data_IF_147291791423
#
_entry.id   IF_147291791423
#
_cell.length_a   1.000
_cell.length_b   1.000
_cell.length_c   1.000
_cell.angle_alpha   90.00
_cell.angle_beta   90.00
_cell.angle_gamma   90.00
#
_symmetry.space_group_name_H-M   'P 1'
#
loop_
_entity.id
_entity.type
_entity.pdbx_description
1 polymer ?
#
# COMPACT_ATOMS: atom_id res chain seq x y z
N UNK A 1 21.78 10.07 -34.35
CA UNK A 1 22.55 11.16 -33.30
C UNK A 1 23.62 11.57 -33.70
N UNK A 2 23.77 12.73 -33.00
CA UNK A 2 24.42 13.70 -33.29
C UNK A 2 26.05 13.12 -33.40
N UNK A 3 26.96 13.72 -34.34
CA UNK A 3 28.15 12.90 -33.66
C UNK A 3 29.01 13.43 -32.79
N UNK A 4 29.62 12.79 -32.27
CA UNK A 4 30.12 12.99 -30.97
C UNK A 4 29.24 12.22 -29.73
N UNK A 5 28.31 11.99 -29.92
CA UNK A 5 27.25 10.88 -28.72
C UNK A 5 27.95 9.46 -28.92
N UNK A 6 28.35 8.95 -27.18
CA UNK A 6 28.83 7.72 -27.30
C UNK A 6 27.74 6.64 -26.87
N UNK A 7 26.96 7.27 -25.97
CA UNK A 7 25.91 6.66 -25.84
C UNK A 7 25.14 7.73 -24.89
N UNK A 8 23.88 7.19 -25.40
CA UNK A 8 22.28 7.42 -24.56
C UNK A 8 21.82 6.61 -23.50
N UNK A 9 21.56 6.93 -22.55
CA UNK A 9 20.73 5.55 -21.42
C UNK A 9 19.93 6.77 -21.06
N UNK A 10 18.57 6.36 -20.75
CA UNK A 10 17.52 7.16 -20.12
C UNK A 10 17.48 5.95 -19.16
N UNK A 11 17.72 6.63 -17.88
CA UNK A 11 17.27 5.91 -16.61
C UNK A 11 15.94 5.04 -16.18
N UNK A 12 16.00 4.30 -15.26
CA UNK A 12 14.35 3.73 -15.32
C UNK A 12 13.36 4.15 -14.76
N UNK A 13 13.71 5.49 -14.08
CA UNK A 13 12.54 6.61 -13.76
C UNK A 13 12.07 7.29 -14.64
N UNK A 14 12.98 7.76 -16.23
CA UNK A 14 12.15 8.58 -16.75
C UNK A 14 12.86 10.18 -16.98
N UNK A 15 12.79 9.87 -16.01
CA UNK A 15 13.32 11.39 -15.03
C UNK A 15 15.18 12.37 -15.17
N UNK A 16 15.43 10.64 -15.52
CA UNK A 16 17.15 11.14 -15.69
C UNK A 16 17.72 10.43 -16.76
N UNK A 17 18.74 11.46 -17.61
CA UNK A 17 19.05 10.73 -18.64
C UNK A 17 20.45 10.84 -18.65
N UNK A 18 21.28 9.86 -19.09
CA UNK A 18 22.95 9.89 -18.88
C UNK A 18 23.12 9.64 -20.50
N UNK A 19 24.03 11.09 -20.92
CA UNK A 19 24.66 11.00 -22.01
C UNK A 19 26.20 10.82 -21.72
N UNK A 20 26.80 10.01 -22.43
CA UNK A 20 28.20 9.50 -22.30
C UNK A 20 28.52 10.32 -23.81
N UNK A 21 29.14 11.28 -24.04
CA UNK A 21 30.24 11.68 -24.86
C UNK A 21 31.61 12.16 -25.56
N UNK A 22 31.89 12.31 -26.32
CA UNK A 22 33.35 12.63 -26.61
C UNK A 22 33.77 14.01 -26.44
N UNK A 23 34.58 14.29 -24.85
CA UNK A 23 34.60 16.00 -25.55
C UNK A 23 35.79 16.32 -26.15
N UNK A 24 35.84 15.76 -26.68
CA UNK A 24 37.37 16.20 -27.83
C UNK A 24 36.08 16.50 -29.08
N UNK A 25 35.18 16.16 -29.01
CA UNK A 25 33.89 16.28 -29.93
C UNK A 25 32.37 17.40 -30.02
N UNK A 26 32.53 17.57 -28.94
CA UNK A 26 31.36 18.19 -28.20
C UNK A 26 31.61 18.76 -26.99
N UNK A 27 30.88 20.31 -27.05
CA UNK A 27 31.40 21.31 -25.71
C UNK A 27 30.25 20.48 -25.09
N UNK A 28 30.23 20.76 -23.55
CA UNK A 28 29.30 20.71 -22.92
C UNK A 28 27.74 21.25 -23.13
N UNK A 29 28.20 22.45 -23.51
CA UNK A 29 26.76 23.15 -23.82
C UNK A 29 26.14 22.80 -25.08
N UNK A 30 26.77 22.17 -26.04
CA UNK A 30 26.30 21.06 -27.36
C UNK A 30 25.44 20.18 -26.75
N UNK A 31 26.16 19.53 -25.81
CA UNK A 31 25.42 18.44 -25.09
C UNK A 31 24.19 18.88 -23.91
N UNK A 32 24.22 19.41 -23.77
CA UNK A 32 23.35 20.20 -22.89
C UNK A 32 21.75 20.64 -23.58
N UNK A 33 22.11 21.65 -24.97
CA UNK A 33 21.41 21.53 -25.91
C UNK A 33 20.39 20.75 -26.62
N UNK A 34 21.33 19.31 -26.66
CA UNK A 34 20.84 18.30 -27.22
C UNK A 34 19.87 17.38 -25.85
N UNK A 35 20.22 17.08 -24.86
CA UNK A 35 19.74 16.94 -23.70
C UNK A 35 18.51 17.12 -23.59
N UNK A 36 18.38 18.83 -23.39
CA UNK A 36 17.44 19.64 -23.73
C UNK A 36 16.13 19.16 -24.67
N UNK A 37 16.38 18.83 -25.96
CA UNK A 37 15.94 18.43 -27.17
C UNK A 37 15.26 16.80 -27.23
N UNK A 38 16.17 16.11 -26.37
CA UNK A 38 15.59 14.53 -25.97
C UNK A 38 14.90 14.51 -25.04
N UNK A 39 14.96 15.44 -23.91
CA UNK A 39 14.29 15.07 -22.80
C UNK A 39 12.86 14.99 -23.01
N UNK A 40 12.10 16.13 -23.88
CA UNK A 40 10.82 15.92 -24.25
C UNK A 40 10.09 14.67 -24.72
N UNK A 41 11.04 14.33 -25.91
CA UNK A 41 10.85 12.83 -26.21
C UNK A 41 11.08 11.97 -25.60
N UNK A 42 11.87 11.72 -24.85
CA UNK A 42 12.17 10.81 -23.80
C UNK A 42 11.03 10.58 -22.80
N UNK A 43 10.48 11.51 -22.14
CA UNK A 43 9.29 11.54 -21.43
C UNK A 43 7.82 11.25 -22.12
N UNK A 44 7.81 11.70 -23.31
CA UNK A 44 6.31 11.15 -24.05
C UNK A 44 6.62 9.90 -24.21
N UNK A 45 7.57 8.85 -24.38
CA UNK A 45 7.76 7.53 -24.66
C UNK A 45 7.62 6.86 -23.75
N UNK A 46 7.58 7.35 -22.14
CA UNK A 46 7.45 6.50 -20.92
C UNK A 46 6.43 7.00 -20.20
N UNK A 47 5.24 5.99 -20.12
CA UNK A 47 4.25 6.54 -19.74
C UNK A 47 3.87 6.08 -18.32
N UNK A 48 2.97 6.38 -17.17
CA UNK A 48 2.83 5.79 -16.39
C UNK A 48 1.40 5.31 -15.57
N UNK A 49 1.25 3.82 -15.20
CA UNK A 49 -0.40 3.45 -15.44
C UNK A 49 -0.38 3.40 -13.92
N UNK A 50 -1.18 3.96 -13.08
CA UNK A 50 -1.16 3.78 -11.43
C UNK A 50 -2.87 3.17 -11.27
N UNK A 51 -2.57 1.51 -11.02
CA UNK A 51 -3.53 0.72 -10.64
C UNK A 51 -3.68 0.33 -9.15
N UNK A 52 -5.06 0.25 -8.55
CA UNK A 52 -5.43 0.09 -7.58
C UNK A 52 -5.60 -1.87 -7.04
N UNK A 53 -4.32 -2.24 -6.25
CA UNK A 53 -4.79 -3.36 -5.92
C UNK A 53 -5.48 -3.87 -4.81
N UNK A 54 -6.41 -4.77 -5.25
CA UNK A 54 -7.48 -5.40 -4.67
C UNK A 54 -6.89 -6.65 -3.52
N UNK A 55 -7.98 -6.86 -2.92
CA UNK A 55 -7.04 -7.62 -1.49
C UNK A 55 -6.29 -7.63 -0.67
N UNK A 56 -6.01 -8.24 0.36
CA UNK A 56 -5.24 -8.59 1.26
C UNK A 56 -3.80 -8.87 0.66
N UNK A 57 -2.99 -7.85 0.21
CA UNK A 57 -1.70 -8.20 -0.18
C UNK A 57 -0.67 -7.94 0.75
N UNK A 58 -0.16 -9.04 1.10
CA UNK A 58 1.36 -8.90 2.15
C UNK A 58 2.64 -8.21 0.77
N UNK A 59 3.58 -7.81 1.86
CA UNK A 59 4.98 -6.92 1.10
C UNK A 59 5.40 -8.12 0.34
N UNK A 60 5.66 -9.24 0.53
CA UNK A 60 5.93 -10.41 -0.05
C UNK A 60 5.25 -10.63 -1.15
N UNK A 61 3.58 -10.65 -1.13
CA UNK A 61 3.19 -10.39 -2.41
C UNK A 61 2.94 -9.43 -3.49
N UNK A 62 3.50 -8.47 -2.57
CA UNK A 62 3.80 -7.11 -3.69
C UNK A 62 4.96 -6.65 -4.47
N UNK A 63 5.88 -7.14 -3.68
CA UNK A 63 7.66 -7.52 -4.33
C UNK A 63 7.22 -8.91 -5.70
N UNK A 64 6.15 -9.99 -5.33
CA UNK A 64 6.31 -10.73 -6.14
C UNK A 64 5.14 -10.48 -7.21
N UNK A 65 4.58 -9.04 -7.42
CA UNK A 65 4.16 -8.56 -8.36
C UNK A 65 4.77 -7.83 -9.35
N UNK A 66 5.80 -6.98 -8.65
CA UNK A 66 6.68 -6.54 -8.51
C UNK A 66 7.60 -6.82 -9.90
N UNK A 67 8.01 -8.21 -9.28
CA UNK A 67 8.59 -8.55 -10.69
C UNK A 67 8.19 -9.35 -11.39
N UNK A 68 6.54 -9.72 -11.37
CA UNK A 68 6.29 -10.46 -12.62
C UNK A 68 5.72 -9.59 -13.31
N UNK A 69 5.15 -8.22 -12.96
CA UNK A 69 4.69 -7.20 -13.90
C UNK A 69 6.31 -6.63 -14.36
N UNK A 70 7.33 -6.59 -14.42
CA UNK A 70 8.77 -6.38 -15.05
C UNK A 70 8.88 -7.12 -15.66
N UNK A 71 8.81 -8.60 -15.31
CA UNK A 71 9.03 -9.46 -17.01
C UNK A 71 7.96 -8.83 -18.15
N UNK A 72 7.13 -8.17 -17.96
CA UNK A 72 6.30 -7.83 -19.02
C UNK A 72 6.93 -7.50 -20.34
N UNK A 73 6.83 -7.92 -21.14
CA UNK A 73 7.24 -6.95 -22.21
C UNK A 73 6.71 -6.03 -22.62
N UNK A 74 7.44 -4.55 -22.80
CA UNK A 74 7.14 -3.47 -22.75
C UNK A 74 7.06 -2.34 -21.57
N UNK A 75 7.13 -3.30 -20.01
CA UNK A 75 7.12 -2.97 -18.51
C UNK A 75 8.70 -2.69 -18.41
N UNK A 76 9.12 -1.29 -17.97
CA UNK A 76 10.18 -0.85 -17.40
C UNK A 76 10.67 -0.87 -15.83
N UNK A 77 9.61 -0.45 -15.24
CA UNK A 77 9.41 -0.49 -14.20
C UNK A 77 7.71 -0.59 -13.56
N UNK A 78 7.99 -2.08 -12.52
CA UNK A 78 6.77 -1.86 -11.73
C UNK A 78 7.76 -1.48 -10.10
N UNK A 79 6.55 -0.78 -9.40
CA UNK A 79 6.31 -0.80 -7.80
C UNK A 79 4.44 -0.87 -7.48
N UNK A 80 4.48 -1.76 -6.29
CA UNK A 80 3.76 -2.04 -5.56
C UNK A 80 3.92 -1.67 -4.06
N UNK A 81 2.93 -0.54 -3.65
CA UNK A 81 3.30 -0.26 -2.40
C UNK A 81 1.84 -0.89 -1.52
N UNK A 82 1.74 -1.88 -0.84
CA UNK A 82 1.32 -2.60 0.48
C UNK A 82 0.32 -1.57 0.79
N UNK A 83 0.70 -0.24 1.53
CA UNK A 83 0.48 0.44 2.35
C UNK A 83 -0.54 1.42 1.43
N UNK A 84 0.12 2.09 0.64
CA UNK A 84 -1.04 2.62 -0.39
C UNK A 84 -2.16 1.78 -1.16
N UNK A 85 -2.07 0.54 -1.35
CA UNK A 85 -2.99 -0.28 -1.80
C UNK A 85 -2.83 0.01 -3.70
N UNK A 86 -2.03 0.36 -4.19
CA UNK A 86 -1.67 0.92 -5.17
C UNK A 86 -0.62 0.12 -6.02
N UNK A 87 -0.35 0.16 -7.45
CA UNK A 87 1.03 -0.51 -7.85
C UNK A 87 1.19 0.77 -9.22
N UNK A 88 2.00 0.81 -9.23
CA UNK A 88 2.49 1.82 -10.21
C UNK A 88 3.51 1.35 -11.40
N UNK A 89 3.43 0.99 -12.42
CA UNK A 89 3.91 0.45 -13.90
C UNK A 89 4.21 1.69 -14.57
N UNK A 90 5.50 1.85 -14.95
CA UNK A 90 6.16 3.06 -16.10
C UNK A 90 6.23 1.65 -17.02
N UNK A 91 5.54 2.09 -18.63
CA UNK A 91 5.99 1.35 -19.63
C UNK A 91 6.16 2.29 -20.68
N UNK A 92 6.56 1.25 -22.06
CA UNK A 92 6.74 2.07 -22.82
C UNK A 92 5.43 2.67 -24.22
N UNK A 93 4.71 3.52 -24.53
CA UNK A 93 3.92 3.87 -24.85
C UNK A 93 4.20 3.62 -26.40
N UNK A 94 5.21 3.21 -26.99
CA UNK A 94 5.18 2.37 -28.49
C UNK A 94 4.48 0.94 -28.45
N UNK A 95 4.79 0.51 -27.65
CA UNK A 95 4.72 -1.00 -26.86
C UNK A 95 3.09 -1.29 -26.62
N UNK A 96 3.11 -0.80 -25.35
CA UNK A 96 1.64 -1.19 -24.65
C UNK A 96 0.84 0.21 -24.21
N UNK A 97 -0.50 -0.03 -24.39
CA UNK A 97 -1.42 1.17 -24.18
C UNK A 97 -2.22 0.72 -22.62
N UNK A 98 -2.08 1.91 -22.10
CA UNK A 98 -2.55 1.69 -19.90
C UNK A 98 -3.74 0.72 -20.00
N UNK A 99 -4.23 0.70 -20.93
CA UNK A 99 -5.60 -0.83 -20.96
C UNK A 99 -5.11 -2.15 -20.81
N UNK A 100 -3.88 -2.06 -21.68
CA UNK A 100 -3.10 -3.92 -22.53
C UNK A 100 -2.37 -3.78 -21.23
N UNK A 101 -1.58 -2.90 -20.16
CA UNK A 101 -1.00 -2.89 -18.73
C UNK A 101 -1.85 -3.28 -17.98
N UNK A 102 -2.94 -2.70 -18.01
CA UNK A 102 -3.97 -3.25 -16.86
C UNK A 102 -4.36 -4.66 -16.55
N UNK A 103 -4.50 -5.53 -17.95
CA UNK A 103 -4.96 -6.72 -18.07
C UNK A 103 -4.00 -7.65 -18.62
N UNK A 104 -2.84 -7.36 -18.95
CA UNK A 104 -1.42 -8.06 -18.73
C UNK A 104 -1.08 -8.23 -17.08
N UNK A 105 -0.97 -6.93 -16.31
CA UNK A 105 -0.96 -7.38 -14.97
C UNK A 105 -1.80 -7.95 -14.45
N UNK A 106 -3.30 -8.27 -14.41
CA UNK A 106 -4.40 -8.89 -14.64
C UNK A 106 -4.35 -10.56 -14.84
N UNK A 107 -3.73 -10.62 -16.05
CA UNK A 107 -3.58 -11.97 -15.98
C UNK A 107 -2.56 -12.25 -15.23
N UNK A 108 -1.22 -11.75 -14.78
CA UNK A 108 -0.35 -12.43 -13.80
C UNK A 108 -0.87 -12.87 -12.63
N UNK A 109 -1.98 -12.77 -11.80
CA UNK A 109 -2.83 -13.09 -11.11
C UNK A 109 -3.11 -12.16 -9.72
N UNK A 110 -2.50 -11.16 -10.56
CA UNK A 110 -2.71 -9.97 -9.57
C UNK A 110 -4.56 -9.32 -9.09
N UNK A 111 -4.95 -9.13 -8.10
CA UNK A 111 -6.42 -8.39 -8.55
C UNK A 111 -6.39 -6.70 -8.19
N UNK A 112 -5.94 -6.49 -9.79
CA UNK A 112 -5.95 -5.12 -9.93
C UNK A 112 -6.85 -4.23 -10.29
N UNK A 113 -7.20 -3.13 -10.26
CA UNK A 113 -8.68 -2.74 -10.87
C UNK A 113 -7.95 -1.18 -11.17
N UNK A 114 -8.59 -0.52 -12.41
CA UNK A 114 -8.01 0.75 -12.79
C UNK A 114 -8.50 2.03 -11.05
N UNK A 115 -7.73 3.00 -11.16
CA UNK A 115 -8.25 3.78 -10.01
C UNK A 115 -9.40 4.26 -9.82
N UNK A 116 -9.78 4.75 -11.53
CA UNK A 116 -11.41 5.47 -11.42
C UNK A 116 -12.42 4.95 -11.83
N UNK A 117 -12.37 3.31 -11.18
CA UNK A 117 -13.92 2.58 -10.92
C UNK A 117 -14.16 2.45 -8.92
N UNK A 118 -15.71 3.38 -8.68
CA UNK A 118 -15.70 3.15 -7.57
C UNK A 118 -16.10 1.70 -7.21
N UNK A 119 -15.83 1.38 -5.70
CA UNK A 119 -15.98 0.03 -5.56
C UNK A 119 -17.56 -0.37 -5.54
N UNK A 120 -18.13 -0.69 -6.89
CA UNK A 120 -19.43 -1.56 -6.38
C UNK A 120 -19.75 -2.58 -5.39
N UNK A 121 -20.76 -2.72 -4.53
CA UNK A 121 -20.93 -3.75 -3.79
C UNK A 121 -20.83 -5.37 -4.15
N UNK A 122 -19.82 -5.74 -3.35
CA UNK A 122 -19.20 -7.08 -3.31
C UNK A 122 -20.38 -7.77 -4.15
N UNK A 123 -20.71 -8.56 -5.30
CA UNK A 123 -21.22 -9.45 -5.97
C UNK A 123 -21.44 -10.42 -5.55
N UNK A 124 -19.88 -11.61 -5.13
CA UNK A 124 -19.74 -12.75 -5.13
C UNK A 124 -19.55 -13.01 -3.18
N UNK A 125 -19.63 -14.04 -2.84
CA UNK A 125 -19.42 -14.58 -1.72
C UNK A 125 -17.91 -14.33 -1.11
N UNK A 126 -17.15 -14.38 -2.25
CA UNK A 126 -15.45 -14.24 -1.61
C UNK A 126 -15.17 -12.66 -1.69
N UNK A 127 -15.64 -12.11 -2.52
CA UNK A 127 -15.57 -10.85 -2.61
C UNK A 127 -16.17 -10.29 -1.15
N UNK A 128 -17.68 -10.34 -0.54
CA UNK A 128 -18.38 -10.35 0.59
C UNK A 128 -17.18 -10.93 2.01
N UNK A 129 -16.79 -12.09 1.73
CA UNK A 129 -15.77 -12.54 2.65
C UNK A 129 -14.63 -11.42 2.83
N UNK A 130 -13.51 -11.08 1.90
CA UNK A 130 -12.57 -10.37 1.59
C UNK A 130 -13.28 -8.57 2.39
N UNK A 131 -14.33 -8.06 2.18
CA UNK A 131 -15.11 -6.92 2.56
C UNK A 131 -14.52 -7.43 4.40
N UNK A 132 -15.35 -7.99 4.56
CA UNK A 132 -16.15 -8.34 6.05
C UNK A 132 -14.42 -9.19 6.94
N UNK A 133 -13.27 -9.47 6.33
CA UNK A 133 -12.22 -10.07 6.89
C UNK A 133 -12.08 -9.77 8.25
N UNK A 134 -11.80 -8.45 8.23
CA UNK A 134 -10.95 -7.23 8.97
C UNK A 134 -12.02 -7.45 10.22
N UNK A 135 -13.12 -7.58 9.79
CA UNK A 135 -14.41 -7.26 11.07
C UNK A 135 -14.37 -9.13 11.95
N UNK A 136 -13.81 -10.40 11.28
CA UNK A 136 -14.04 -11.32 11.50
C UNK A 136 -12.78 -11.80 12.25
N UNK A 137 -11.59 -10.31 11.67
CA UNK A 137 -10.37 -10.93 12.61
C UNK A 137 -10.14 -10.14 13.85
N UNK A 138 -10.82 -9.01 14.04
CA UNK A 138 -11.31 -8.32 15.11
C UNK A 138 -11.78 -9.40 16.19
N UNK A 139 -13.18 -10.03 15.91
CA UNK A 139 -13.86 -10.63 16.51
C UNK A 139 -12.99 -12.09 16.93
N UNK A 140 -12.67 -12.83 16.03
CA UNK A 140 -11.81 -13.67 16.22
C UNK A 140 -10.12 -13.31 17.76
N UNK A 141 -10.02 -12.17 17.19
CA UNK A 141 -8.99 -11.29 18.52
C UNK A 141 -9.53 -11.19 19.52
N UNK A 142 -10.40 -10.50 19.44
CA UNK A 142 -11.73 -10.13 20.52
C UNK A 142 -12.07 -11.95 21.74
N UNK A 143 -12.05 -13.34 21.27
CA UNK A 143 -13.00 -14.23 21.22
C UNK A 143 -11.23 -14.72 21.67
N UNK A 144 -10.46 -14.97 21.10
CA UNK A 144 -9.10 -15.27 21.86
C UNK A 144 -8.95 -14.60 23.24
N UNK A 145 -8.78 -13.69 22.99
CA UNK A 145 -8.56 -12.97 24.92
C UNK A 145 -9.55 -13.43 25.76
N UNK A 146 -10.79 -13.31 25.06
CA UNK A 146 -12.02 -13.80 26.06
C UNK A 146 -11.90 -15.20 26.75
N UNK A 147 -11.75 -16.36 25.45
CA UNK A 147 -11.13 -17.59 25.71
C UNK A 147 -9.76 -18.05 26.41
N UNK A 148 -9.68 -17.18 26.24
CA UNK A 148 -7.61 -16.75 27.55
C UNK A 148 -8.22 -16.96 28.31
N UNK A 149 -9.21 -15.36 29.02
CA UNK A 149 -9.26 -15.09 30.49
C UNK A 149 -9.95 -16.27 31.14
N UNK A 150 -11.45 -16.70 30.45
CA UNK A 150 -12.12 -18.27 31.35
C UNK A 150 -11.22 -18.80 31.39
N UNK A 151 -10.60 -19.24 29.98
CA UNK A 151 -9.86 -20.92 30.58
C UNK A 151 -8.90 -20.79 31.73
N UNK A 152 -7.96 -19.17 32.08
CA UNK A 152 -7.58 -18.92 33.36
C UNK A 152 -8.09 -19.02 34.55
N UNK A 153 -9.32 -18.28 34.05
CA UNK A 153 -9.88 -18.51 35.49
C UNK A 153 -10.91 -19.50 35.80
N UNK A 154 -11.39 -20.84 34.85
CA UNK A 154 -12.02 -21.68 35.21
C UNK A 154 -11.25 -22.63 36.32
N UNK A 155 -10.00 -23.19 36.43
CA UNK A 155 -9.74 -24.13 37.25
C UNK A 155 -9.76 -22.96 38.95
N UNK A 156 -10.29 -21.52 38.75
CA UNK A 156 -10.15 -20.71 40.29
C UNK A 156 -11.78 -20.92 40.40
N UNK A 157 -12.72 -20.89 39.40
CA UNK A 157 -13.98 -20.91 39.59
C UNK A 157 -15.34 -22.31 39.84
N UNK A 158 -13.95 -23.51 40.12
CA UNK A 158 -14.48 -24.82 40.57
C UNK A 158 -14.93 -25.45 39.49
N UNK A 159 -14.84 -24.74 37.98
CA UNK A 159 -15.13 -25.65 36.24
C UNK A 159 -13.48 -26.51 36.71
N UNK A 160 -13.67 -28.25 36.28
CA UNK A 160 -12.37 -28.35 36.08
C UNK A 160 -11.32 -28.38 34.88
N UNK A 161 -10.35 -28.73 35.60
CA UNK A 161 -8.81 -28.63 34.55
C UNK A 161 -9.59 -28.95 33.16
N UNK A 162 -10.33 -29.84 32.89
CA UNK A 162 -10.81 -30.22 31.47
C UNK A 162 -11.40 -28.76 30.37
N UNK A 163 -11.99 -28.19 31.34
CA UNK A 163 -12.76 -27.04 30.40
C UNK A 163 -11.91 -26.02 30.56
N UNK A 164 -10.76 -25.96 31.38
CA UNK A 164 -9.42 -24.71 31.13
C UNK A 164 -9.26 -25.49 29.97
N UNK A 165 -8.99 -26.35 29.63
CA UNK A 165 -8.11 -26.90 28.71
C UNK A 165 -9.12 -26.53 27.27
N UNK A 166 -10.17 -26.94 27.20
CA UNK A 166 -11.51 -26.54 26.20
C UNK A 166 -10.98 -25.32 25.98
N UNK A 167 -11.34 -24.36 26.81
CA UNK A 167 -11.08 -23.13 26.35
C UNK A 167 -9.73 -22.17 25.69
N UNK A 168 -8.66 -23.23 26.09
CA UNK A 168 -7.32 -22.67 25.64
C UNK A 168 -7.59 -23.51 24.16
N UNK A 169 -7.63 -24.40 24.18
CA UNK A 169 -8.04 -25.00 22.75
C UNK A 169 -8.70 -24.07 21.84
N UNK A 170 -10.11 -23.69 21.83
CA UNK A 170 -10.62 -22.41 21.31
C UNK A 170 -9.90 -20.92 21.20
N UNK A 171 -9.10 -20.72 22.34
CA UNK A 171 -7.96 -19.43 22.39
C UNK A 171 -7.59 -20.04 21.13
N UNK A 172 -6.44 -21.18 20.62
CA UNK A 172 -5.90 -21.41 19.76
C UNK A 172 -6.34 -21.08 18.93
N UNK A 173 -7.55 -22.10 18.40
CA UNK A 173 -8.12 -21.81 17.10
C UNK A 173 -8.02 -20.47 16.78
N UNK A 174 -9.10 -19.63 17.57
CA UNK A 174 -9.03 -18.58 17.21
C UNK A 174 -8.37 -17.59 16.94
N UNK A 175 -7.15 -17.77 17.82
CA UNK A 175 -5.95 -16.58 17.47
C UNK A 175 -5.00 -17.70 16.56
N UNK A 176 -5.25 -18.66 16.19
CA UNK A 176 -3.70 -19.16 15.15
C UNK A 176 -4.21 -19.61 14.15
N UNK A 177 -5.82 -18.87 13.52
CA UNK A 177 -6.70 -19.21 11.85
C UNK A 177 -6.07 -18.58 11.36
N UNK A 178 -5.40 -17.22 11.45
CA UNK A 178 -4.80 -16.57 10.36
C UNK A 178 -3.32 -16.61 10.40
N UNK A 179 -2.90 -16.44 11.66
CA UNK A 179 -1.75 -17.11 11.87
C UNK A 179 -1.31 -18.53 11.17
N UNK A 180 -2.08 -19.46 10.96
CA UNK A 180 -1.52 -20.80 10.63
C UNK A 180 -1.66 -20.59 8.90
N UNK A 181 -2.95 -19.72 8.34
CA UNK A 181 -2.99 -19.76 7.38
C UNK A 181 -1.47 -18.33 6.38
N UNK A 182 -1.18 -17.76 7.77
CA UNK A 182 0.04 -16.60 7.03
C UNK A 182 1.48 -17.69 6.68
N UNK A 183 1.39 -18.70 8.34
CA UNK A 183 2.81 -19.32 8.24
C UNK A 183 2.74 -20.42 7.28
N UNK A 184 1.52 -21.36 6.82
CA UNK A 184 1.52 -22.46 5.90
C UNK A 184 1.80 -21.93 4.29
N UNK A 185 1.44 -20.11 4.45
CA UNK A 185 1.96 -19.49 2.75
C UNK A 185 3.37 -19.16 2.51
N UNK A 186 3.80 -18.60 3.87
CA UNK A 186 5.45 -18.64 4.09
C UNK A 186 6.15 -19.93 3.76
N UNK A 187 5.85 -21.07 4.92
CA UNK A 187 6.19 -22.54 4.45
C UNK A 187 6.08 -22.89 2.76
N UNK A 188 5.25 -22.47 2.22
CA UNK A 188 5.03 -23.15 0.80
C UNK A 188 5.93 -21.86 -0.30
N UNK A 189 6.07 -20.93 0.45
CA UNK A 189 7.24 -19.75 -0.58
C UNK A 189 8.70 -20.05 0.05
N UNK A 190 9.13 -21.47 0.84
CA UNK A 190 10.27 -21.35 1.38
C UNK A 190 10.66 -20.23 1.90
N UNK A 191 10.01 -19.22 2.55
CA UNK A 191 10.15 -17.51 3.55
C UNK A 191 9.86 -18.17 4.93
N UNK A 192 11.22 -18.01 5.76
CA UNK A 192 10.73 -18.26 6.99
C UNK A 192 10.61 -17.01 7.84
N UNK A 193 9.22 -16.70 8.35
CA UNK A 193 8.76 -15.47 8.39
C UNK A 193 8.53 -15.30 10.13
N UNK A 194 8.56 -14.00 10.42
CA UNK A 194 8.20 -13.83 12.19
C UNK A 194 6.59 -14.67 12.92
N UNK A 195 5.86 -14.39 11.85
CA UNK A 195 4.21 -15.39 11.57
C UNK A 195 4.54 -16.59 12.61
N UNK A 196 5.74 -17.56 11.33
CA UNK A 196 6.12 -19.12 11.34
C UNK A 196 6.32 -19.21 12.65
N UNK A 197 7.63 -18.45 13.11
CA UNK A 197 7.97 -18.51 14.39
C UNK A 197 6.88 -17.98 15.12
N UNK A 198 6.30 -16.84 15.73
CA UNK A 198 5.03 -17.09 16.91
C UNK A 198 3.85 -18.47 16.71
N UNK A 199 3.68 -18.90 15.67
CA UNK A 199 2.80 -20.44 15.79
C UNK A 199 3.78 -21.29 16.05
N UNK A 200 5.13 -21.76 15.88
CA UNK A 200 6.22 -22.78 16.83
C UNK A 200 6.13 -22.17 18.34
N UNK A 201 6.42 -20.97 18.47
CA UNK A 201 6.34 -20.41 19.65
C UNK A 201 5.47 -20.89 21.04
N UNK A 202 4.20 -20.68 20.12
CA UNK A 202 2.87 -20.60 20.94
C UNK A 202 2.57 -22.64 20.89
N UNK A 203 2.24 -23.01 20.26
CA UNK A 203 2.36 -24.17 20.01
C UNK A 203 3.19 -25.47 20.61
N UNK A 204 4.62 -24.81 20.76
CA UNK A 204 5.95 -25.44 22.07
C UNK A 204 5.10 -24.93 23.02
N UNK A 205 4.47 -23.77 23.90
CA UNK A 205 4.54 -23.07 24.87
C UNK A 205 2.92 -24.67 25.66
N UNK A 206 2.25 -24.77 24.33
CA UNK A 206 1.41 -25.88 24.52
C UNK A 206 2.19 -26.92 24.98
N UNK A 207 3.02 -27.40 24.15
CA UNK A 207 3.45 -28.81 24.44
C UNK A 207 4.38 -28.94 25.52
N UNK A 208 4.88 -27.85 26.39
CA UNK A 208 5.14 -27.99 27.45
C UNK A 208 4.17 -28.00 28.79
N UNK A 209 3.07 -27.77 28.13
CA UNK A 209 2.15 -27.47 29.65
C UNK A 209 2.31 -25.97 29.64
N UNK A 210 2.65 -25.19 28.89
CA UNK A 210 2.33 -23.62 29.28
C UNK A 210 1.18 -23.30 28.22
N UNK A 211 -0.23 -23.77 28.26
CA UNK A 211 -0.92 -23.36 26.84
C UNK A 211 -1.45 -21.71 27.27
N UNK A 212 -1.82 -20.97 28.59
CA UNK A 212 -1.94 -19.65 28.40
C UNK A 212 -0.72 -18.63 28.23
N UNK A 213 0.31 -18.97 28.08
CA UNK A 213 1.32 -18.53 27.64
C UNK A 213 1.37 -18.45 25.99
N UNK A 214 1.22 -19.67 25.63
CA UNK A 214 0.92 -19.63 23.93
C UNK A 214 -0.02 -19.09 23.22
N UNK A 215 -1.06 -18.84 24.77
CA UNK A 215 -2.43 -18.31 23.99
C UNK A 215 -2.74 -16.83 23.67
N UNK A 216 -1.73 -16.16 24.51
CA UNK A 216 -1.16 -14.70 25.17
C UNK A 216 0.00 -14.21 24.15
N UNK A 217 0.67 -14.96 23.38
CA UNK A 217 1.48 -14.96 22.29
C UNK A 217 0.44 -14.49 21.12
N UNK A 218 -0.37 -15.86 20.62
CA UNK A 218 -1.32 -15.68 19.49
C UNK A 218 -2.37 -14.36 19.88
N UNK A 219 -2.83 -13.70 20.95
CA UNK A 219 -3.47 -12.98 21.51
C UNK A 219 -2.66 -11.67 20.79
N UNK A 220 -1.89 -11.41 21.01
CA UNK A 220 -0.63 -10.33 21.08
C UNK A 220 -0.57 -10.16 19.42
N UNK A 221 0.02 -11.47 18.64
CA UNK A 221 -0.03 -11.56 17.20
C UNK A 221 -0.94 -11.12 16.62
N UNK A 222 -2.94 -11.26 16.93
CA UNK A 222 -3.69 -11.24 16.18
C UNK A 222 -3.88 -9.97 16.44
N UNK A 223 -3.36 -8.99 17.58
CA UNK A 223 -3.70 -7.80 18.19
C UNK A 223 -3.05 -7.13 17.29
N UNK A 224 -1.91 -7.45 17.19
CA UNK A 224 -0.56 -6.25 16.49
C UNK A 224 -1.08 -6.52 15.12
N UNK A 225 -2.00 -7.48 14.51
CA UNK A 225 -2.09 -7.91 12.83
C UNK A 225 -3.72 -6.41 12.69
N UNK A 226 -4.33 -7.01 14.03
CA UNK A 226 -5.20 -5.89 13.60
C UNK A 226 -5.59 -4.44 13.81
N UNK A 227 -4.18 -4.07 14.36
CA UNK A 227 -3.75 -2.27 14.28
C UNK A 227 -3.15 -1.97 13.56
N UNK A 228 -2.10 -2.95 12.73
CA UNK A 228 -1.21 -2.38 11.91
C UNK A 228 -2.44 -2.08 10.59
N UNK A 229 -3.89 -3.44 10.36
CA UNK A 229 -4.70 -2.87 9.42
C UNK A 229 -5.26 -2.09 9.76
N UNK A 230 -6.04 -1.86 10.98
CA UNK A 230 -6.65 -0.06 11.38
C UNK A 230 -5.73 0.81 10.86
N UNK A 231 -4.29 1.13 11.08
CA UNK A 231 -3.50 2.04 11.00
C UNK A 231 -3.29 2.17 9.55
N UNK A 232 -3.08 1.10 8.59
CA UNK A 232 -2.79 1.22 6.97
C UNK A 232 -4.60 1.72 6.49
N UNK A 233 -5.83 1.12 7.29
CA UNK A 233 -7.22 1.89 6.38
C UNK A 233 -7.11 3.63 6.93
N UNK A 234 -6.72 3.41 8.10
CA UNK A 234 -6.54 5.03 8.05
C UNK A 234 -5.92 5.98 7.09
N UNK A 235 -4.61 5.76 7.36
CA UNK A 235 -4.20 6.52 6.12
C UNK A 235 -4.61 6.13 4.41
N UNK A 236 -4.79 5.14 4.15
CA UNK A 236 -5.48 4.87 3.23
C UNK A 236 -6.81 5.87 2.82
N UNK A 237 -8.21 5.80 4.04
CA UNK A 237 -8.89 6.52 4.02
C UNK A 237 -8.82 8.18 3.75
N UNK A 238 -7.82 8.77 4.54
CA UNK A 238 -7.10 10.08 4.30
C UNK A 238 -6.93 10.18 3.12
N UNK A 239 -6.22 9.13 2.16
CA UNK A 239 -5.35 9.84 0.67
C UNK A 239 -6.96 9.56 -0.41
N UNK A 240 -8.03 8.95 -0.10
CA UNK A 240 -8.87 8.63 -0.46
C UNK A 240 -10.08 10.04 -0.58
N UNK A 241 -9.86 10.21 0.28
CA UNK A 241 -10.59 11.56 0.59
C UNK A 241 -9.97 12.84 -0.41
N UNK A 242 -8.95 12.62 -0.38
CA UNK A 242 -8.17 13.68 -1.22
C UNK A 242 -8.78 13.21 -2.51
N UNK A 243 -8.67 12.19 -3.14
CA UNK A 243 -9.43 11.46 -4.59
C UNK A 243 -10.37 12.06 -4.63
N UNK A 244 -11.46 12.04 -3.92
CA UNK A 244 -12.97 12.21 -3.93
C UNK A 244 -13.16 13.75 -4.04
N UNK A 245 -12.52 15.16 -3.68
CA UNK A 245 -12.80 16.24 -3.96
C UNK A 245 -12.62 16.73 -5.61
N UNK A 246 -12.07 16.03 -6.47
CA UNK A 246 -12.49 15.88 -7.90
C UNK A 246 -13.59 15.26 -8.28
N UNK A 247 -14.33 15.55 -9.27
CA UNK A 247 -15.44 15.17 -9.96
C UNK A 247 -14.54 14.34 -11.13
N UNK A 248 -15.47 13.56 -11.11
CA UNK A 248 -15.03 12.21 -12.34
C UNK A 248 -15.57 12.89 -14.21
N UNK A 249 -16.48 13.92 -13.82
CA UNK A 249 -17.17 14.66 -15.02
C UNK A 249 -17.20 15.91 -14.77
N UNK A 250 -17.33 16.86 -15.68
CA UNK A 250 -17.65 17.89 -16.20
C UNK A 250 -18.43 18.21 -17.01
N UNK A 251 -19.62 19.35 -17.35
CA UNK A 251 -20.02 19.81 -18.25
C UNK A 251 -19.01 20.79 -18.66
N UNK A 252 -18.63 20.65 -20.31
CA UNK A 252 -18.20 21.07 -20.79
C UNK A 252 -19.13 21.91 -22.47
N UNK A 253 -18.51 23.25 -22.56
CA UNK A 253 -19.43 23.97 -24.48
C UNK A 253 -18.35 23.34 -25.26
N UNK A 254 -18.90 22.40 -25.72
CA UNK A 254 -18.31 22.43 -27.33
C UNK A 254 -19.11 22.31 -28.39
N UNK A 255 -18.87 22.96 -29.60
CA UNK A 255 -19.51 23.55 -31.07
C UNK A 255 -21.27 24.16 -30.11
N UNK A 256 -20.93 25.01 -29.55
CA UNK A 256 -22.00 25.38 -28.94
C UNK A 256 -22.73 24.74 -27.62
N UNK A 257 -22.79 23.42 -28.01
CA UNK A 257 -23.56 22.57 -26.91
C UNK A 257 -22.86 22.31 -26.13
N UNK A 258 -23.87 22.56 -24.53
CA UNK A 258 -23.24 21.81 -23.21
C UNK A 258 -23.18 20.45 -23.16
N UNK A 259 -22.24 19.44 -23.23
CA UNK A 259 -21.68 18.04 -22.33
C UNK A 259 -21.29 17.87 -21.67
N UNK A 260 -21.84 16.42 -21.20
CA UNK A 260 -21.23 15.99 -19.76
C UNK A 260 -20.17 15.18 -20.33
N UNK A 261 -18.64 15.40 -20.18
CA UNK A 261 -17.82 14.68 -20.83
C UNK A 261 -16.64 14.53 -19.53
N UNK A 262 -16.02 12.98 -19.42
CA UNK A 262 -15.49 12.20 -18.27
C UNK A 262 -13.99 13.57 -18.29
N UNK A 263 -13.41 13.65 -17.47
CA UNK A 263 -12.57 14.84 -17.44
C UNK A 263 -11.45 14.43 -17.74
N UNK A 264 -10.73 13.22 -18.21
CA UNK A 264 -9.68 13.01 -18.97
C UNK A 264 -9.44 13.12 -20.26
N UNK A 265 -11.15 13.60 -21.27
CA UNK A 265 -11.50 13.61 -22.31
C UNK A 265 -11.43 15.04 -22.60
N UNK A 266 -11.32 16.10 -21.40
CA UNK A 266 -10.95 17.62 -21.79
C UNK A 266 -9.77 18.28 -21.85
N UNK A 267 -9.77 19.55 -22.78
CA UNK A 267 -8.39 19.39 -23.61
C UNK A 267 -7.96 20.77 -22.84
N UNK A 268 -6.79 21.15 -23.00
CA UNK A 268 -6.70 22.77 -22.59
C UNK A 268 -7.02 23.58 -23.90
N UNK A 269 -7.85 24.53 -23.34
CA UNK A 269 -8.78 25.40 -24.06
C UNK A 269 -9.88 25.30 -24.15
N UNK A 270 -10.79 23.88 -23.76
CA UNK A 270 -12.14 23.79 -23.23
C UNK A 270 -12.81 24.57 -22.30
N UNK A 271 -14.05 25.00 -22.50
CA UNK A 271 -14.59 26.12 -21.62
C UNK A 271 -15.78 24.93 -20.56
N UNK A 272 -15.36 24.47 -19.31
CA UNK A 272 -16.27 24.01 -18.23
C UNK A 272 -17.18 25.06 -17.50
N UNK A 273 -18.39 24.64 -17.64
CA UNK A 273 -19.27 25.31 -16.63
C UNK A 273 -19.41 24.86 -15.32
N UNK A 274 -19.34 25.50 -14.18
CA UNK A 274 -19.25 24.93 -12.90
C UNK A 274 -20.62 25.91 -12.24
N UNK A 275 -21.44 25.30 -11.71
CA UNK A 275 -22.36 25.59 -10.78
C UNK A 275 -21.98 25.65 -9.67
N UNK A 276 -22.76 26.58 -8.82
CA UNK A 276 -22.62 26.87 -7.39
C UNK A 276 -23.09 25.50 -6.62
N UNK A 277 -21.87 24.96 -5.47
CA UNK A 277 -22.28 23.59 -4.87
C UNK A 277 -21.26 22.83 -6.00
N UNK A 278 -20.75 22.79 -6.88
CA UNK A 278 -19.90 21.74 -7.78
C UNK A 278 -18.52 22.19 -7.59
N UNK A 279 -17.63 21.41 -7.35
CA UNK A 279 -16.48 21.18 -7.77
C UNK A 279 -15.24 21.64 -8.53
N UNK A 280 -14.71 22.45 -8.91
CA UNK A 280 -14.26 22.36 -9.89
C UNK A 280 -12.95 21.51 -10.90
N UNK A 281 -13.27 20.99 -11.94
CA UNK A 281 -12.94 20.06 -12.37
C UNK A 281 -11.13 19.54 -13.07
N UNK A 282 -10.85 20.71 -13.40
CA UNK A 282 -9.63 20.80 -13.58
C UNK A 282 -8.99 22.28 -13.36
N UNK A 283 -7.46 22.63 -13.61
CA UNK A 283 -7.14 23.86 -13.17
C UNK A 283 -7.53 24.78 -14.65
N UNK A 284 -7.54 25.97 -14.14
CA UNK A 284 -7.93 26.99 -15.56
C UNK A 284 -8.75 28.37 -14.99
N UNK A 285 -8.78 29.46 -15.83
CA UNK A 285 -9.15 30.44 -15.41
C UNK A 285 -10.47 31.13 -15.76
N UNK A 286 -11.36 31.96 -15.31
CA UNK A 286 -12.15 32.06 -15.23
C UNK A 286 -12.51 33.17 -16.47
N UNK A 287 -13.52 32.69 -17.32
CA UNK A 287 -13.61 33.20 -18.89
C UNK A 287 -14.78 34.22 -18.32
N UNK A 288 -16.02 34.00 -17.65
CA UNK A 288 -17.36 34.50 -17.19
C UNK A 288 -17.78 33.91 -15.80
N UNK A 289 -18.41 34.90 -15.43
CA UNK A 289 -19.02 34.95 -13.53
C UNK A 289 -17.92 35.35 -12.59
N UNK A 290 -18.43 35.49 -11.04
CA UNK A 290 -17.69 35.76 -10.18
C UNK A 290 -18.67 35.11 -9.16
N UNK A 291 -17.54 34.05 -8.46
CA UNK A 291 -17.97 33.39 -7.42
C UNK A 291 -17.36 33.55 -6.35
N UNK A 292 -17.75 33.45 -4.96
CA UNK A 292 -16.89 32.58 -3.83
C UNK A 292 -16.68 30.98 -3.88
N UNK A 293 -15.01 31.24 -3.91
CA UNK A 293 -14.16 29.52 -3.95
C UNK A 293 -13.68 29.48 -2.81
N UNK A 294 -14.42 27.89 -2.38
CA UNK A 294 -13.69 27.61 -1.23
C UNK A 294 -12.33 26.89 -1.40
N UNK A 295 -10.87 27.52 -1.50
CA UNK A 295 -10.03 26.47 -1.97
C UNK A 295 -9.16 25.78 -0.80
N UNK A 296 -9.73 25.34 0.68
CA UNK A 296 -9.38 24.97 1.91
C UNK A 296 -8.65 23.77 1.64
N UNK A 297 -9.41 22.86 0.71
CA UNK A 297 -8.53 21.62 -0.02
C UNK A 297 -7.29 21.44 -0.06
N UNK A 298 -6.96 22.77 -0.95
CA UNK A 298 -5.54 22.95 -1.61
C UNK A 298 -4.23 24.07 -0.85
N UNK A 299 -5.16 24.62 -0.28
CA UNK A 299 -4.45 26.21 0.77
C UNK A 299 -4.74 25.55 2.39
N UNK A 300 -5.62 25.12 2.83
CA UNK A 300 -5.82 24.81 4.56
C UNK A 300 -6.57 26.32 4.77
N UNK A 301 -6.53 27.14 4.17
CA UNK A 301 -7.44 28.20 4.55
C UNK A 301 -9.02 28.09 4.19
N UNK A 302 -9.89 27.96 5.28
CA UNK A 302 -11.24 28.08 5.44
C UNK A 302 -11.99 29.19 4.70
N UNK A 303 -11.23 29.89 4.81
CA UNK A 303 -11.91 31.89 4.03
C UNK A 303 -12.68 31.79 2.77
N UNK A 304 -13.70 31.70 1.82
CA UNK A 304 -13.59 31.36 0.56
C UNK A 304 -13.21 33.00 -0.10
N UNK A 305 -12.09 32.19 -1.14
CA UNK A 305 -11.92 33.71 -1.87
C UNK A 305 -13.00 34.03 -3.13
N UNK A 306 -13.01 35.77 -2.88
CA UNK A 306 -13.48 36.00 -3.73
C UNK A 306 -12.98 35.75 -5.21
N UNK A 307 -13.45 35.14 -6.56
CA UNK A 307 -12.73 34.99 -7.57
C UNK A 307 -14.22 35.88 -8.94
N UNK A 308 -13.42 36.49 -9.77
CA UNK A 308 -13.86 36.94 -11.00
C UNK A 308 -13.25 36.74 -12.33
N UNK A 309 -13.20 37.16 -13.15
CA UNK A 309 -13.15 36.87 -14.89
C UNK A 309 -11.98 37.28 -14.95
N UNK A 310 -10.83 36.56 -15.08
CA UNK A 310 -9.42 36.49 -15.43
C UNK A 310 -8.98 35.70 -14.01
N UNK A 311 -9.32 35.72 -13.01
CA UNK A 311 -9.15 34.94 -11.94
C UNK A 311 -8.46 33.47 -12.33
N UNK A 312 -7.20 32.93 -11.65
CA UNK A 312 -6.85 31.46 -11.52
C UNK A 312 -8.12 30.68 -10.73
N UNK A 313 -8.48 29.69 -11.14
CA UNK A 313 -9.05 28.50 -10.39
C UNK A 313 -8.14 27.49 -10.29
N UNK A 314 -8.26 26.35 -9.36
CA UNK A 314 -7.84 25.54 -9.44
C UNK A 314 -8.68 23.95 -9.24
N UNK A 315 -7.96 22.90 -10.00
CA UNK A 315 -8.91 21.40 -9.59
C UNK A 315 -9.14 21.01 -8.10
N UNK A 316 -10.15 20.48 -7.57
CA UNK A 316 -10.92 20.30 -6.03
C UNK A 316 -11.43 21.31 -5.37
N UNK A 317 -11.17 22.74 -5.77
CA UNK A 317 -12.03 23.60 -5.40
C UNK A 317 -13.15 23.77 -5.51
N UNK A 318 -14.12 24.17 -4.36
CA UNK A 318 -15.57 24.22 -4.48
C UNK A 318 -15.90 25.83 -5.01
N UNK A 319 -17.13 25.25 -5.72
CA UNK A 319 -17.79 26.94 -6.25
C UNK A 319 -18.83 27.05 -5.47
N UNK A 320 -19.12 28.18 -4.70
CA UNK A 320 -20.10 28.13 -3.46
C UNK A 320 -21.29 29.17 -4.07
N UNK A 321 -21.25 30.37 -5.01
CA UNK A 321 -22.14 31.14 -4.50
C UNK A 321 -22.32 31.74 -6.15
N UNK A 322 -22.02 31.71 -7.05
CA UNK A 322 -22.34 32.09 -8.68
C UNK A 322 -22.11 31.12 -9.68
N UNK A 323 -22.29 31.01 -10.50
CA UNK A 323 -22.24 29.90 -12.00
C UNK A 323 -20.60 30.89 -11.99
N UNK A 324 -20.21 30.02 -12.99
CA UNK A 324 -18.47 30.28 -13.39
C UNK A 324 -18.33 29.24 -14.80
N UNK A 325 -17.89 30.36 -15.89
CA UNK A 325 -17.23 29.61 -17.02
C UNK A 325 -16.17 29.72 -16.83
N UNK A 326 -15.21 28.35 -16.93
CA UNK A 326 -13.95 28.21 -16.77
C UNK A 326 -12.87 27.42 -17.79
N UNK A 327 -11.96 28.53 -18.12
CA UNK A 327 -11.20 27.59 -19.63
C UNK A 327 -10.12 27.09 -18.85
N UNK A 328 -10.16 25.83 -19.08
CA UNK A 328 -9.34 24.64 -18.78
C UNK A 328 -7.38 24.98 -19.49
N UNK A 329 -6.62 25.80 -18.19
CA UNK A 329 -5.44 25.94 -18.96
C UNK A 329 -4.45 24.46 -18.24
N UNK A 330 -4.50 23.79 -17.85
CA UNK A 330 -4.15 22.37 -17.56
C UNK A 330 -4.90 21.13 -17.74
N UNK A 331 -4.00 19.99 -18.08
CA UNK A 331 -4.69 19.11 -18.59
C UNK A 331 -5.16 17.95 -17.37
N UNK A 332 -5.76 17.39 -16.83
CA UNK A 332 -6.01 16.20 -15.54
C UNK A 332 -4.56 15.98 -15.10
N UNK A 333 -3.61 15.38 -15.63
CA UNK A 333 -2.91 14.77 -15.05
C UNK A 333 -1.22 16.29 -14.47
N UNK A 334 -1.77 17.28 -15.10
CA UNK A 334 -1.02 18.43 -14.83
C UNK A 334 -1.57 19.08 -13.62
N UNK A 335 -2.80 18.43 -13.44
CA UNK A 335 -3.58 19.76 -12.02
C UNK A 335 -2.42 19.84 -10.97
N UNK A 336 -2.82 20.78 -10.12
CA UNK A 336 -2.10 21.12 -8.74
C UNK A 336 -2.39 19.65 -7.73
N UNK A 337 -3.73 19.26 -7.53
CA UNK A 337 -3.99 18.46 -7.37
C UNK A 337 -3.27 17.02 -7.51
N UNK A 338 -2.85 17.05 -8.54
CA UNK A 338 -2.46 15.39 -9.13
C UNK A 338 -0.97 15.42 -8.84
N UNK A 339 -0.56 16.64 -8.71
CA UNK A 339 0.67 16.99 -8.39
C UNK A 339 0.61 16.54 -6.69
N UNK A 340 0.28 16.62 -5.68
CA UNK A 340 0.36 16.78 -4.28
C UNK A 340 0.04 15.20 -4.05
N UNK A 341 -0.82 14.69 -4.92
CA UNK A 341 -0.97 12.98 -4.95
C UNK A 341 0.08 12.04 -5.27
N UNK A 342 0.84 12.73 -5.98
CA UNK A 342 1.93 12.18 -6.81
C UNK A 342 3.42 12.59 -5.62
N UNK A 343 3.30 13.68 -4.72
CA UNK A 343 4.42 13.96 -3.68
C UNK A 343 3.82 12.87 -3.05
N UNK A 344 2.31 12.59 -2.43
CA UNK A 344 2.07 11.78 -1.25
C UNK A 344 2.43 10.21 -1.91
N UNK A 345 2.35 10.18 -2.58
CA UNK A 345 2.36 8.85 -3.31
C UNK A 345 4.45 8.25 -3.64
N UNK A 346 5.37 9.59 -3.79
CA UNK A 346 6.24 9.65 -3.50
C UNK A 346 6.99 9.56 -2.21
N UNK A 347 6.32 10.02 -1.03
CA UNK A 347 6.60 9.91 0.22
C UNK A 347 6.64 8.67 0.68
N UNK A 348 5.56 8.11 0.25
CA UNK A 348 5.00 6.35 0.75
C UNK A 348 6.26 5.63 0.10
N UNK A 349 6.20 6.08 -0.87
CA UNK A 349 7.41 5.05 -1.55
C UNK A 349 8.31 4.85 -0.88
N UNK A 350 8.98 6.19 -0.06
CA UNK A 350 10.65 5.81 0.54
C UNK A 350 10.41 5.29 1.77
N UNK A 351 9.09 5.44 2.25
CA UNK A 351 8.52 5.05 3.44
C UNK A 351 8.80 2.92 3.69
N UNK A 352 8.44 2.59 2.21
CA UNK A 352 8.53 1.17 1.78
C UNK A 352 9.70 0.80 1.60
N UNK A 353 11.34 1.48 1.11
CA UNK A 353 12.46 1.06 1.60
C UNK A 353 13.00 0.82 3.03
N UNK A 354 12.62 2.05 3.73
CA UNK A 354 12.71 0.88 5.19
C UNK A 354 12.26 0.14 5.95
N UNK A 355 10.84 0.17 5.52
CA UNK A 355 10.12 -0.89 5.56
C UNK A 355 10.57 -2.87 4.99
N UNK A 356 11.07 -2.42 4.21
CA UNK A 356 12.28 -3.85 3.19
C UNK A 356 12.81 -4.10 4.00
N UNK A 357 14.09 -3.25 4.76
CA UNK A 357 14.86 -3.60 5.44
C UNK A 357 14.29 -4.41 6.82
N UNK A 358 13.38 -3.33 7.15
CA UNK A 358 13.49 -4.02 8.47
C UNK A 358 12.55 -5.60 8.78
N UNK A 359 11.76 -5.77 7.70
CA UNK A 359 10.79 -6.74 7.01
C UNK A 359 12.16 -8.06 6.74
N UNK A 360 13.39 -7.36 5.77
CA UNK A 360 14.31 -8.29 6.03
C UNK A 360 15.16 -8.83 7.09
N UNK A 361 15.60 -7.51 8.08
CA UNK A 361 16.14 -7.95 9.14
C UNK A 361 15.48 -8.79 10.31
N UNK A 362 14.03 -9.00 10.18
CA UNK A 362 12.93 -10.09 11.12
C UNK A 362 13.26 -11.15 10.27
N UNK A 363 13.46 -11.33 8.96
CA UNK A 363 13.44 -12.85 8.69
C UNK A 363 14.61 -13.30 8.91
N UNK A 364 15.88 -12.83 8.62
CA UNK A 364 17.15 -13.04 9.56
C UNK A 364 16.99 -13.38 11.16
N UNK A 365 16.13 -12.06 11.71
CA UNK A 365 16.04 -12.82 13.22
C UNK A 365 15.41 -13.85 13.17
N UNK A 366 14.26 -14.35 12.53
CA UNK A 366 13.38 -15.34 12.93
C UNK A 366 14.24 -16.71 12.49
N UNK A 367 14.76 -16.79 11.56
CA UNK A 367 15.64 -18.27 11.05
C UNK A 367 17.01 -18.33 12.60
N UNK A 368 17.52 -17.36 12.73
CA UNK A 368 18.68 -16.93 13.67
C UNK A 368 18.00 -17.85 15.03
N UNK A 369 16.77 -17.36 15.53
CA UNK A 369 16.08 -18.16 16.91
C UNK A 369 15.78 -19.34 16.49
N UNK A 370 14.88 -19.66 15.02
CA UNK A 370 14.90 -21.35 14.98
C UNK A 370 15.57 -21.85 14.99
N UNK A 371 16.78 -21.62 14.26
CA UNK A 371 18.57 -22.35 14.33
C UNK A 371 18.92 -22.78 15.84
N UNK A 372 18.45 -21.16 16.39
CA UNK A 372 19.37 -21.51 18.09
C UNK A 372 18.76 -22.27 18.67
N UNK A 373 17.01 -22.18 18.57
CA UNK A 373 16.38 -23.05 19.43
C UNK A 373 16.34 -24.78 19.35
N UNK A 374 16.25 -24.97 17.70
CA UNK A 374 16.96 -26.48 17.17
C UNK A 374 17.88 -26.92 17.79
N UNK A 375 19.00 -25.98 17.80
CA UNK A 375 20.73 -26.55 18.67
C UNK A 375 20.35 -26.60 20.10
N UNK A 376 19.31 -25.72 21.04
CA UNK A 376 19.24 -26.01 22.02
C UNK A 376 18.45 -27.31 22.64
N UNK A 377 17.29 -27.59 21.30
CA UNK A 377 17.25 -28.95 21.55
C UNK A 377 17.68 -30.24 21.35
N UNK A 378 18.47 -30.03 20.44
CA UNK A 378 19.54 -31.37 19.86
C UNK A 378 20.63 -31.60 20.70
N UNK A 379 21.83 -29.98 20.89
CA UNK A 379 23.13 -30.01 21.31
C UNK A 379 23.01 -30.67 23.05
N UNK A 380 22.37 -30.41 24.00
CA UNK A 380 22.60 -30.86 25.42
C UNK A 380 22.06 -32.72 25.55
N UNK A 381 21.50 -33.13 24.76
CA UNK A 381 21.15 -34.10 25.07
C UNK A 381 22.34 -35.02 24.71
N UNK A 382 23.28 -34.56 23.77
CA UNK A 382 24.20 -35.52 23.22
C UNK A 382 25.69 -35.19 24.13
N UNK A 383 25.76 -34.13 24.87
CA UNK A 383 26.76 -33.76 25.46
C UNK A 383 26.56 -33.83 26.92
N UNK A 384 25.81 -32.95 27.05
CA UNK A 384 25.35 -33.39 29.04
C UNK A 384 24.47 -33.89 29.56
N UNK A 385 24.24 -35.55 28.58
CA UNK A 385 23.13 -36.51 28.99
C UNK A 385 21.71 -36.42 29.61
N UNK A 386 21.47 -34.49 29.38
CA UNK A 386 20.22 -33.98 30.03
C UNK A 386 18.97 -34.89 29.49
N UNK A 387 17.80 -34.98 30.52
CA UNK A 387 16.84 -35.70 29.79
C UNK A 387 16.36 -34.55 28.64
N UNK A 388 15.54 -35.33 27.43
CA UNK A 388 15.39 -34.47 26.44
C UNK A 388 13.78 -33.32 27.09
N UNK A 389 12.63 -33.79 27.65
CA UNK A 389 12.05 -33.17 28.14
C UNK A 389 12.53 -31.63 28.94
N UNK A 390 13.88 -31.67 30.09
CA UNK A 390 14.14 -30.83 30.21
C UNK A 390 14.66 -29.71 29.38
N UNK A 391 15.59 -30.28 28.30
CA UNK A 391 15.87 -29.42 27.20
C UNK A 391 15.26 -28.70 26.14
N UNK A 392 14.38 -29.18 26.25
CA UNK A 392 12.61 -29.28 24.96
C UNK A 392 12.15 -28.16 25.96
N UNK A 393 11.87 -28.27 26.87
CA UNK A 393 11.28 -27.32 27.95
C UNK A 393 12.08 -25.84 27.87
N UNK A 394 13.62 -25.76 28.01
CA UNK A 394 14.19 -25.03 28.24
C UNK A 394 14.23 -23.91 26.51
N UNK A 395 14.36 -25.10 25.72
CA UNK A 395 14.17 -24.55 24.35
C UNK A 395 13.13 -23.93 23.97
N UNK A 396 11.51 -23.88 23.92
CA UNK A 396 10.33 -23.64 24.05
C UNK A 396 10.78 -22.00 24.83
N UNK A 397 10.75 -22.29 25.56
CA UNK A 397 10.55 -21.42 26.93
C UNK A 397 11.85 -20.05 25.98
N UNK A 398 12.90 -20.50 25.75
CA UNK A 398 13.83 -19.31 25.01
C UNK A 398 13.35 -18.76 23.77
N UNK A 399 12.31 -19.87 23.27
CA UNK A 399 11.89 -19.33 21.57
C UNK A 399 10.54 -18.12 22.07
N UNK A 400 10.01 -18.57 23.00
CA UNK A 400 8.51 -17.35 23.53
C UNK A 400 9.37 -16.32 24.01
N UNK A 401 10.54 -16.19 24.66
CA UNK A 401 11.40 -14.90 25.45
C UNK A 401 11.66 -13.94 23.96
N UNK A 402 12.21 -14.96 23.04
CA UNK A 402 12.70 -14.48 21.79
C UNK A 402 11.88 -13.67 20.98
N UNK A 403 10.70 -14.02 21.25
CA UNK A 403 9.31 -13.85 20.30
C UNK A 403 9.51 -11.99 20.09
N UNK A 404 9.48 -11.43 18.58
CA UNK A 404 9.71 -10.08 18.77
C UNK A 404 8.19 -9.27 19.03
N UNK A 405 7.40 -9.76 19.60
CA UNK A 405 5.96 -8.96 19.93
C UNK A 405 5.86 -7.36 20.32
N UNK A 406 7.26 -7.30 20.56
CA UNK A 406 7.33 -5.49 20.83
C UNK A 406 7.50 -4.84 19.88
N UNK A 407 8.47 -5.47 19.03
CA UNK A 407 8.84 -4.84 17.52
C UNK A 407 7.51 -5.11 16.64
N UNK A 408 7.01 -5.73 16.49
CA UNK A 408 5.87 -5.46 15.42
C UNK A 408 4.51 -5.12 16.32
N UNK A 409 4.20 -4.61 17.40
CA UNK A 409 3.34 -4.05 17.72
C UNK A 409 3.94 -2.51 17.24
N UNK A 410 5.23 -1.93 17.82
CA UNK A 410 6.44 -0.78 17.62
C UNK A 410 5.95 -0.33 16.41
N UNK A 411 6.51 -0.57 15.41
CA UNK A 411 6.16 0.17 14.26
C UNK A 411 4.75 0.41 13.41
N UNK A 412 3.45 -0.47 13.97
CA UNK A 412 2.01 0.10 13.41
C UNK A 412 1.52 1.42 14.64
N UNK A 413 2.30 1.15 15.94
CA UNK A 413 1.97 2.39 17.06
C UNK A 413 2.83 3.76 16.70
N UNK A 414 3.95 4.16 15.51
CA UNK A 414 4.33 5.15 15.73
C UNK A 414 3.96 5.38 14.10
N UNK A 415 3.37 4.69 13.93
CA UNK A 415 2.60 5.14 12.08
C UNK A 415 1.39 5.82 12.75
N UNK A 416 0.54 5.27 13.85
CA UNK A 416 -0.95 6.07 13.91
C UNK A 416 -0.31 7.47 14.84
N UNK A 417 0.96 7.18 15.81
CA UNK A 417 0.84 8.41 16.19
C UNK A 417 0.94 9.82 14.98
N UNK A 418 1.95 9.36 13.71
CA UNK A 418 2.39 10.28 12.55
C UNK A 418 1.43 10.30 11.71
N UNK A 419 -0.02 10.16 12.01
CA UNK A 419 -1.19 10.38 11.22
C UNK A 419 -2.01 11.23 11.78
#
# INVERSE_FOLDING_TARGET
MPPGILRTTIETDGKSMTIDYDPRALSDESVREVAARLAPEAQRRFDKCVMRLGGRACEACALKLERKAEQIEGVRRARATFIGGVMSVTFDNAQLSPQQVIEQVRETGAPVTPLAIPRDAPHNVGEWLQYHLAGIEVACTASTFVFMIVGWLAPRTGFGQAWANAFFVAAYIAGGIFGVQAGLRSLRQWTIDVDLLMILAALGAAAVGAPFEGAMLLFLFSLSNVLQAYAIDRTRKAIHLLMKLRPDKALARRDGKTVLLPIEQLAVGDIVIVRPGESIALDGVIVEGESSIDESSLTGESIPVLKKARDPVFAASINQTGGLEVRVTKLAKDSAIEKLIRMVEEAQSEKAETQRFLDRAEQFYAIGVIAFTLALVVLPPFFVHEPFRATFYRAMTVMVVASPCALIISAPASWVAAA
#
